data_IF_246802673619
#
_entry.id   IF_246802673619
#
_cell.length_a   1.000
_cell.length_b   1.000
_cell.length_c   1.000
_cell.angle_alpha   90.00
_cell.angle_beta   90.00
_cell.angle_gamma   90.00
#
_symmetry.space_group_name_H-M   'P 1'
#
loop_
_entity.id
_entity.type
_entity.pdbx_description
1 polymer ?
#
# COMPACT_ATOMS: atom_id res chain seq x y z
N UNK A 1 -19.27 0.93 35.92
CA UNK A 1 -19.13 1.73 34.46
C UNK A 1 -17.87 0.90 33.41
N UNK A 2 -18.60 0.81 32.50
CA UNK A 2 -17.56 0.26 30.97
C UNK A 2 -16.47 1.42 31.36
N UNK A 3 -15.16 0.69 31.55
CA UNK A 3 -13.84 1.64 31.07
C UNK A 3 -13.82 1.86 29.74
N UNK A 4 -13.86 2.95 29.14
CA UNK A 4 -13.63 3.24 27.80
C UNK A 4 -12.76 2.36 27.29
N UNK A 5 -12.55 2.03 26.17
CA UNK A 5 -12.25 1.68 25.50
C UNK A 5 -10.56 2.22 24.68
N UNK A 6 -9.69 1.60 25.15
CA UNK A 6 -8.03 2.15 24.65
C UNK A 6 -8.35 2.44 23.24
N UNK A 7 -9.03 1.68 22.33
CA UNK A 7 -8.56 1.81 21.10
C UNK A 7 -9.61 1.14 20.57
N UNK A 8 -9.91 1.39 18.78
CA UNK A 8 -11.03 0.69 18.09
C UNK A 8 -10.16 0.33 16.90
N UNK A 9 -10.99 -1.05 17.12
CA UNK A 9 -10.10 -1.92 15.93
C UNK A 9 -11.31 -2.21 15.11
N UNK A 10 -11.10 -1.38 13.43
CA UNK A 10 -11.74 -2.01 12.30
C UNK A 10 -11.73 -2.85 11.48
N UNK A 11 -12.24 -3.96 11.46
CA UNK A 11 -12.22 -4.77 10.94
C UNK A 11 -12.52 -4.91 9.66
N UNK A 12 -12.06 -5.57 8.14
CA UNK A 12 -12.50 -5.68 7.21
C UNK A 12 -12.31 -7.26 6.99
N UNK A 13 -13.79 -8.30 7.60
CA UNK A 13 -13.96 -9.91 7.18
C UNK A 13 -13.60 -10.13 6.10
N UNK A 14 -13.89 -9.50 5.01
CA UNK A 14 -13.46 -10.12 3.70
C UNK A 14 -11.96 -10.19 3.60
N UNK A 15 -11.29 -9.01 4.11
CA UNK A 15 -9.65 -9.74 3.64
C UNK A 15 -8.90 -10.74 3.60
N UNK A 16 -7.95 -10.61 2.82
CA UNK A 16 -6.96 -11.97 3.37
C UNK A 16 -8.14 -13.17 2.61
N UNK A 17 -8.96 -13.33 1.88
CA UNK A 17 -9.39 -14.29 1.39
C UNK A 17 -10.15 -15.33 2.36
N UNK A 18 -10.44 -14.33 3.42
CA UNK A 18 -11.85 -15.07 5.10
C UNK A 18 -10.40 -15.26 6.04
N UNK A 19 -9.23 -14.90 5.33
CA UNK A 19 -7.72 -15.01 6.76
C UNK A 19 -9.13 -14.00 7.44
N UNK A 20 -9.14 -12.78 7.40
CA UNK A 20 -9.46 -12.10 8.50
C UNK A 20 -10.37 -12.42 9.72
N UNK A 21 -11.69 -13.17 8.96
CA UNK A 21 -12.81 -13.83 9.90
C UNK A 21 -12.39 -14.52 11.10
N UNK A 22 -11.51 -15.39 10.43
CA UNK A 22 -10.79 -16.81 11.05
C UNK A 22 -9.92 -15.83 12.59
N UNK A 23 -8.99 -14.93 11.91
CA UNK A 23 -8.38 -14.42 13.33
C UNK A 23 -8.94 -13.34 14.19
N UNK A 24 -10.38 -13.08 14.24
CA UNK A 24 -10.98 -11.88 14.94
C UNK A 24 -10.79 -12.91 16.20
N UNK A 25 -11.33 -14.14 16.40
CA UNK A 25 -11.15 -14.64 17.90
C UNK A 25 -9.92 -14.48 18.80
N UNK A 26 -9.10 -15.31 17.96
CA UNK A 26 -7.78 -15.07 18.14
C UNK A 26 -7.10 -13.49 19.09
N UNK A 27 -7.42 -12.76 17.78
CA UNK A 27 -7.08 -11.33 18.06
C UNK A 27 -7.73 -11.12 19.67
N UNK A 28 -9.15 -10.96 19.57
CA UNK A 28 -9.78 -10.63 21.08
C UNK A 28 -9.68 -11.33 22.41
N UNK A 29 -8.99 -12.61 22.11
CA UNK A 29 -8.40 -13.39 23.27
C UNK A 29 -6.90 -12.66 23.21
N UNK A 30 -6.36 -12.56 22.47
CA UNK A 30 -4.74 -11.97 22.69
C UNK A 30 -4.87 -10.25 23.49
N UNK A 31 -5.73 -9.68 23.42
CA UNK A 31 -5.57 -8.30 23.78
C UNK A 31 -6.44 -8.93 24.86
N UNK A 32 -7.63 -9.74 25.37
CA UNK A 32 -7.83 -9.63 26.72
C UNK A 32 -6.89 -10.44 27.18
N UNK A 33 -5.78 -11.18 27.31
CA UNK A 33 -5.18 -12.07 27.65
C UNK A 33 -3.87 -10.71 28.24
N UNK A 34 -3.77 -9.49 27.99
CA UNK A 34 -2.98 -8.39 28.13
C UNK A 34 -3.85 -7.27 28.61
N UNK A 35 -4.83 -7.22 29.17
CA UNK A 35 -5.92 -6.62 29.69
C UNK A 35 -5.67 -5.35 28.80
N UNK A 36 -5.83 -5.03 27.56
CA UNK A 36 -5.87 -4.54 26.80
C UNK A 36 -7.44 -4.31 26.12
N UNK A 37 -8.11 -2.66 26.21
CA UNK A 37 -9.47 -2.69 26.45
C UNK A 37 -9.18 -2.39 24.83
N UNK A 38 -9.91 -3.01 23.91
CA UNK A 38 -10.63 -2.70 22.15
C UNK A 38 -11.76 -2.97 22.44
N UNK A 39 -12.40 -1.92 21.49
CA UNK A 39 -13.63 -2.19 20.54
C UNK A 39 -13.41 -2.61 19.29
N UNK A 40 -14.04 -4.24 18.84
CA UNK A 40 -14.07 -4.63 17.67
C UNK A 40 -15.49 -4.02 16.68
N UNK A 41 -15.05 -3.52 15.88
CA UNK A 41 -16.01 -2.81 14.29
C UNK A 41 -15.89 -3.47 13.13
N UNK A 42 -16.62 -4.51 13.28
CA UNK A 42 -16.80 -5.19 12.05
C UNK A 42 -17.41 -4.69 11.42
N UNK A 43 -17.26 -4.50 9.75
CA UNK A 43 -17.54 -3.62 9.15
C UNK A 43 -18.04 -4.22 7.26
N UNK A 44 -19.12 -4.09 6.77
CA UNK A 44 -19.40 -5.05 5.73
C UNK A 44 -19.54 -4.46 3.97
N UNK A 45 -18.82 -3.36 4.29
CA UNK A 45 -18.56 -2.26 3.09
C UNK A 45 -17.20 -1.46 3.25
N UNK A 46 -16.82 -1.06 2.46
CA UNK A 46 -15.71 0.52 1.91
C UNK A 46 -16.56 1.63 2.61
N UNK A 47 -17.79 1.79 2.34
CA UNK A 47 -18.73 3.05 2.89
C UNK A 47 -18.85 3.05 4.00
N UNK A 48 -19.10 1.60 4.45
CA UNK A 48 -19.62 1.34 6.34
C UNK A 48 -18.62 1.51 6.92
N UNK A 49 -17.20 1.27 6.47
CA UNK A 49 -16.01 1.31 6.71
C UNK A 49 -15.35 2.79 7.22
N UNK A 50 -15.61 3.50 6.15
CA UNK A 50 -15.40 5.16 6.29
C UNK A 50 -16.53 5.51 7.17
N UNK A 51 -17.50 5.46 6.80
CA UNK A 51 -18.67 5.98 8.17
C UNK A 51 -17.98 5.57 9.22
N UNK A 52 -17.65 4.45 10.03
CA UNK A 52 -17.34 4.11 10.94
C UNK A 52 -16.30 4.65 11.84
N UNK A 53 -15.29 5.02 10.83
CA UNK A 53 -13.97 5.50 11.05
C UNK A 53 -13.96 7.16 11.10
N UNK A 54 -14.94 7.59 10.37
CA UNK A 54 -15.04 8.62 10.73
C UNK A 54 -16.07 9.11 12.46
N UNK A 55 -17.29 8.54 12.58
CA UNK A 55 -17.71 8.64 13.75
C UNK A 55 -16.64 8.20 14.82
N UNK A 56 -16.05 7.56 14.97
CA UNK A 56 -14.70 7.18 15.93
C UNK A 56 -13.38 8.70 15.89
N UNK A 57 -13.55 8.89 14.90
CA UNK A 57 -12.60 10.07 14.96
C UNK A 57 -13.23 11.36 15.33
N UNK A 58 -14.52 11.31 15.04
CA UNK A 58 -15.31 12.79 15.40
C UNK A 58 -15.64 12.62 17.34
N UNK A 59 -15.95 11.15 17.38
CA UNK A 59 -15.93 11.16 19.05
C UNK A 59 -14.18 11.02 20.20
N UNK A 60 -13.71 11.73 19.33
CA UNK A 60 -12.28 11.92 19.94
C UNK A 60 -11.42 10.50 20.08
N UNK A 61 -11.68 9.25 19.59
CA UNK A 61 -10.81 7.84 19.65
C UNK A 61 -9.17 8.37 19.15
N UNK A 62 -8.61 8.24 19.99
CA UNK A 62 -7.17 8.45 19.79
C UNK A 62 -6.11 7.46 19.07
N UNK A 63 -6.76 6.52 18.92
CA UNK A 63 -5.49 4.69 18.75
C UNK A 63 -7.53 4.31 17.73
N UNK A 64 -6.63 4.18 16.81
CA UNK A 64 -7.23 3.64 15.94
C UNK A 64 -6.32 2.36 14.71
N UNK A 65 -7.20 0.96 15.03
CA UNK A 65 -6.21 -0.23 14.27
C UNK A 65 -6.68 -0.80 12.96
N UNK A 66 -6.14 -0.91 12.32
CA UNK A 66 -6.85 -2.05 10.89
C UNK A 66 -6.51 -2.89 11.38
N UNK A 67 -7.68 -3.84 10.93
CA UNK A 67 -7.76 -5.16 11.09
C UNK A 67 -7.84 -6.11 9.24
N UNK A 68 -6.62 -5.95 8.31
CA UNK A 68 -6.95 -6.65 7.55
C UNK A 68 -6.01 -6.24 6.25
N UNK A 69 -5.53 -6.09 5.39
CA UNK A 69 -4.78 -5.47 4.32
C UNK A 69 -4.32 -4.03 4.05
N UNK A 70 -3.75 -4.01 3.20
CA UNK A 70 -3.41 -2.06 2.52
C UNK A 70 -4.23 -1.79 2.36
N UNK A 71 -5.39 -1.98 1.46
CA UNK A 71 -6.39 -1.16 1.30
C UNK A 71 -7.23 -0.94 2.59
N UNK A 72 -6.87 -1.95 3.48
CA UNK A 72 -8.06 -1.39 5.10
C UNK A 72 -7.44 -0.24 5.28
N UNK A 73 -6.21 -0.64 5.75
CA UNK A 73 -5.02 0.28 6.07
C UNK A 73 -5.00 1.59 5.67
N UNK A 74 -5.09 1.95 4.10
CA UNK A 74 -5.14 2.90 3.17
C UNK A 74 -6.30 3.90 3.67
N UNK A 75 -7.33 2.95 3.80
CA UNK A 75 -8.46 3.74 3.79
C UNK A 75 -8.74 4.37 5.12
N UNK A 76 -8.31 3.41 6.29
CA UNK A 76 -8.26 4.41 7.55
C UNK A 76 -7.43 6.07 7.89
N UNK A 77 -6.35 5.35 7.50
CA UNK A 77 -5.04 6.30 7.21
C UNK A 77 -5.69 8.06 6.17
N UNK A 78 -6.73 7.67 5.40
CA UNK A 78 -7.38 8.69 4.56
C UNK A 78 -7.99 9.47 5.26
N UNK A 79 -8.43 8.80 6.06
CA UNK A 79 -9.99 9.40 6.80
C UNK A 79 -9.15 10.12 8.33
N UNK A 80 -7.95 9.46 8.74
CA UNK A 80 -7.48 10.49 9.93
C UNK A 80 -5.80 11.09 9.53
N UNK A 81 -5.28 11.21 8.82
CA UNK A 81 -3.92 11.61 8.06
C UNK A 81 -4.28 13.34 8.79
N UNK A 82 -5.17 14.00 8.71
CA UNK A 82 -5.76 15.37 9.14
C UNK A 82 -5.48 15.36 10.84
N UNK A 83 -5.71 14.23 11.30
CA UNK A 83 -6.05 14.22 12.52
C UNK A 83 -5.03 13.62 13.62
N UNK A 84 -4.49 14.27 14.68
CA UNK A 84 -3.92 13.43 15.64
C UNK A 84 -4.05 12.01 16.29
N UNK A 85 -4.42 11.29 15.43
CA UNK A 85 -4.68 9.65 15.71
C UNK A 85 -3.65 8.25 15.50
N UNK A 86 -3.53 8.13 16.98
CA UNK A 86 -2.54 6.85 16.37
C UNK A 86 -2.84 5.65 15.74
N UNK A 87 -2.16 5.40 14.64
CA UNK A 87 -3.05 4.24 13.81
C UNK A 87 -2.17 2.93 14.15
N UNK A 88 -2.89 1.86 14.65
CA UNK A 88 -2.00 0.55 14.62
C UNK A 88 -2.93 -0.36 13.34
N UNK A 89 -1.91 -1.90 12.99
CA UNK A 89 -2.59 -2.19 11.86
C UNK A 89 -1.99 -4.13 12.37
N UNK A 90 -2.90 -4.53 12.37
CA UNK A 90 -2.82 -6.00 12.15
C UNK A 90 -3.26 -6.74 11.21
N UNK A 91 -2.19 -6.81 10.04
CA UNK A 91 -1.67 -7.45 8.75
C UNK A 91 -2.57 -9.05 8.53
N UNK A 92 -3.53 -8.62 7.88
CA UNK A 92 -4.25 -10.34 7.48
C UNK A 92 -4.50 -10.26 5.72
N UNK A 93 -4.48 -9.02 4.94
CA UNK A 93 -4.62 -9.24 4.17
C UNK A 93 -3.72 -10.48 2.61
N UNK A 94 -2.96 -10.07 1.48
CA UNK A 94 -2.40 -11.18 0.82
C UNK A 94 -1.32 -10.27 0.93
N UNK A 95 -0.81 -9.45 0.47
CA UNK A 95 0.58 -8.54 0.52
C UNK A 95 0.85 -7.80 1.91
N UNK A 96 0.14 -6.89 2.61
CA UNK A 96 0.66 -6.62 3.88
C UNK A 96 2.06 -5.84 3.52
N UNK A 97 2.32 -5.01 2.59
CA UNK A 97 4.20 -4.58 2.05
C UNK A 97 4.23 -3.20 3.07
N UNK A 98 3.20 -2.74 3.41
CA UNK A 98 3.16 -1.39 4.77
C UNK A 98 4.05 -1.95 6.29
N UNK A 99 2.91 -3.38 6.56
CA UNK A 99 3.09 -3.69 7.78
C UNK A 99 4.20 -4.36 8.01
N UNK A 100 5.01 -5.27 6.75
CA UNK A 100 6.04 -5.73 6.66
C UNK A 100 7.28 -4.62 7.05
N UNK A 101 6.95 -3.51 6.46
CA UNK A 101 8.58 -2.18 6.03
C UNK A 101 7.99 -1.93 7.71
N UNK A 102 7.06 -1.46 8.20
CA UNK A 102 7.12 -1.48 9.40
C UNK A 102 7.40 -2.38 10.81
N UNK A 103 7.98 -3.69 10.55
CA UNK A 103 8.83 -4.44 11.34
C UNK A 103 7.64 -5.78 11.98
N UNK A 104 6.02 -5.62 10.98
CA UNK A 104 5.33 -6.56 11.54
C UNK A 104 5.08 -7.68 10.52
N UNK A 105 6.01 -8.46 10.74
CA UNK A 105 5.95 -9.55 9.69
C UNK A 105 5.10 -10.45 9.63
N UNK A 106 3.24 -9.67 9.45
CA UNK A 106 2.39 -11.18 9.55
C UNK A 106 2.42 -12.12 10.74
N UNK A 107 2.60 -11.83 11.56
CA UNK A 107 2.51 -12.76 12.97
C UNK A 107 1.19 -11.89 13.66
N UNK A 108 0.23 -12.30 13.98
CA UNK A 108 -1.09 -11.95 14.79
C UNK A 108 -0.42 -11.35 16.38
N UNK A 109 0.11 -12.43 17.12
CA UNK A 109 0.71 -11.50 18.25
C UNK A 109 2.12 -11.07 18.23
N UNK A 110 2.75 -10.42 17.35
CA UNK A 110 3.98 -9.49 17.05
C UNK A 110 3.04 -8.05 16.66
N UNK A 111 1.97 -8.67 15.66
CA UNK A 111 1.07 -6.92 15.67
C UNK A 111 0.17 -6.49 17.16
N UNK A 112 -0.08 -7.47 17.48
CA UNK A 112 -0.51 -7.19 19.07
C UNK A 112 0.07 -6.90 19.94
N UNK A 113 1.44 -7.34 20.32
CA UNK A 113 2.29 -6.61 21.05
C UNK A 113 2.78 -5.22 21.09
N UNK A 114 3.10 -5.26 19.78
CA UNK A 114 3.52 -3.63 19.23
C UNK A 114 2.41 -3.10 19.82
N UNK A 115 1.31 -3.16 19.01
CA UNK A 115 -0.10 -1.98 19.65
C UNK A 115 -0.38 -2.41 21.27
N UNK A 116 0.15 -3.08 22.12
CA UNK A 116 -0.31 -3.01 23.37
C UNK A 116 1.20 -2.42 23.91
N UNK A 117 1.76 -2.54 23.55
CA UNK A 117 3.55 -1.75 23.86
C UNK A 117 3.43 -0.37 23.62
N UNK A 118 2.29 0.09 23.09
CA UNK A 118 1.79 1.08 22.50
C UNK A 118 3.34 2.57 22.00
N UNK A 119 4.62 1.78 21.90
CA UNK A 119 5.39 2.09 21.03
C UNK A 119 4.81 2.84 19.94
N UNK A 120 5.14 4.16 19.56
CA UNK A 120 4.69 4.89 18.20
C UNK A 120 5.61 5.56 17.22
N UNK A 121 6.20 5.55 16.20
CA UNK A 121 7.28 6.78 15.27
C UNK A 121 6.09 7.31 14.23
N UNK A 122 6.18 8.12 13.75
CA UNK A 122 6.35 9.08 12.50
C UNK A 122 6.53 8.31 11.23
N UNK A 123 5.88 7.92 10.44
CA UNK A 123 5.88 7.91 8.68
C UNK A 123 5.71 8.23 8.03
N UNK A 124 5.89 8.66 6.53
CA UNK A 124 6.02 9.23 5.60
C UNK A 124 4.23 8.42 5.23
N UNK A 125 3.88 9.59 4.46
CA UNK A 125 2.73 9.25 3.77
C UNK A 125 2.86 10.07 2.10
N UNK A 126 2.08 9.26 1.16
CA UNK A 126 2.43 9.88 -0.08
C UNK A 126 0.78 10.16 -0.97
N UNK A 127 1.28 11.68 -0.98
CA UNK A 127 0.12 12.55 -1.71
C UNK A 127 0.58 12.61 -3.00
N UNK A 128 -0.93 11.96 -3.65
CA UNK A 128 -1.16 12.10 -5.23
C UNK A 128 -1.76 12.80 -5.92
N UNK A 129 -1.44 14.18 -6.93
CA UNK A 129 -2.49 14.77 -7.10
C UNK A 129 -2.40 14.71 -8.84
N UNK A 130 -3.91 14.39 -9.01
CA UNK A 130 -4.16 14.41 -10.51
C UNK A 130 -4.14 15.96 -11.24
N UNK A 131 -4.34 15.66 -12.68
CA UNK A 131 -4.66 16.91 -13.36
C UNK A 131 -5.74 17.36 -13.47
N UNK A 132 -6.98 16.37 -13.01
CA UNK A 132 -8.67 17.08 -13.06
C UNK A 132 -8.80 17.54 -11.50
N UNK A 133 -7.86 17.86 -10.68
CA UNK A 133 -8.15 18.26 -9.04
C UNK A 133 -8.10 17.07 -8.43
N UNK A 134 -7.97 15.83 -8.57
CA UNK A 134 -8.36 14.90 -7.18
C UNK A 134 -7.09 14.56 -6.45
N UNK A 135 -7.15 14.67 -5.38
CA UNK A 135 -6.23 13.85 -4.89
C UNK A 135 -6.87 12.91 -4.10
N UNK A 136 -5.25 11.85 -4.37
CA UNK A 136 -5.39 10.76 -3.54
C UNK A 136 -3.71 9.92 -2.55
N UNK A 137 -3.82 9.56 -1.93
CA UNK A 137 -2.83 8.86 -0.77
C UNK A 137 -2.79 7.42 -1.08
N UNK A 138 -1.26 7.42 -0.89
CA UNK A 138 -1.15 5.57 -0.90
C UNK A 138 0.30 5.76 0.69
N UNK A 139 0.12 4.53 0.86
CA UNK A 139 1.54 4.20 1.94
C UNK A 139 3.06 3.79 1.41
N UNK A 140 2.38 2.31 0.86
CA UNK A 140 3.58 1.59 0.27
C UNK A 140 4.16 1.97 -0.81
N UNK A 141 3.60 2.11 -2.02
CA UNK A 141 3.66 1.88 -3.05
C UNK A 141 2.61 2.54 -4.40
N UNK A 142 3.26 3.54 -5.40
CA UNK A 142 2.20 3.67 -6.20
C UNK A 142 2.86 3.36 -7.73
N UNK A 143 2.08 3.67 -8.66
CA UNK A 143 3.19 3.15 -10.31
C UNK A 143 1.94 3.59 -11.83
N UNK A 144 2.82 3.21 -12.58
CA UNK A 144 1.83 3.20 -13.92
C UNK A 144 2.64 2.45 -14.63
N UNK A 145 1.65 1.32 -15.80
CA UNK A 145 2.10 0.30 -16.75
C UNK A 145 1.77 -0.86 -16.16
N UNK A 146 2.63 -2.00 -16.26
CA UNK A 146 2.10 -3.27 -16.04
C UNK A 146 1.06 -3.43 -14.87
N UNK A 147 1.58 -3.01 -13.28
CA UNK A 147 0.92 -3.47 -12.29
C UNK A 147 -0.12 -2.33 -12.16
N UNK A 148 -0.77 -1.13 -12.63
CA UNK A 148 -1.92 -0.54 -12.92
C UNK A 148 -2.86 -1.26 -13.67
N UNK A 149 -2.61 -2.15 -15.06
CA UNK A 149 -3.09 -2.85 -15.56
C UNK A 149 -3.37 -4.20 -14.86
N UNK A 150 -2.68 -4.62 -14.09
CA UNK A 150 -2.72 -5.76 -13.46
C UNK A 150 -4.02 -5.56 -11.85
N UNK A 151 -3.64 -3.94 -11.61
CA UNK A 151 -4.64 -3.41 -10.44
C UNK A 151 -6.19 -3.78 -10.97
N UNK A 152 -6.03 -2.92 -12.50
CA UNK A 152 -7.62 -3.12 -13.53
C UNK A 152 -8.01 -4.98 -13.18
N UNK A 153 -6.92 -5.70 -13.81
CA UNK A 153 -7.70 -6.93 -14.42
C UNK A 153 -7.83 -7.55 -12.78
N UNK A 154 -7.23 -7.15 -11.46
CA UNK A 154 -7.35 -7.75 -10.08
C UNK A 154 -8.76 -7.36 -9.88
N UNK A 155 -9.10 -6.28 -9.74
CA UNK A 155 -10.85 -5.47 -9.39
C UNK A 155 -11.89 -6.32 -10.28
N UNK A 156 -11.65 -7.15 -11.77
CA UNK A 156 -12.65 -8.09 -12.29
C UNK A 156 -12.82 -9.21 -12.58
N UNK A 157 -12.07 -9.68 -13.24
CA UNK A 157 -11.76 -11.09 -13.98
C UNK A 157 -11.11 -12.19 -12.84
N UNK A 158 -10.24 -11.72 -11.94
CA UNK A 158 -9.61 -12.22 -10.90
C UNK A 158 -9.92 -12.29 -9.35
N UNK A 159 -10.78 -11.28 -9.17
CA UNK A 159 -11.24 -10.80 -7.86
C UNK A 159 -11.60 -11.98 -6.53
N UNK A 160 -11.54 -13.57 -7.13
CA UNK A 160 -12.28 -14.42 -6.12
C UNK A 160 -10.65 -15.36 -6.12
N UNK A 161 -9.95 -14.99 -6.84
CA UNK A 161 -8.60 -15.52 -6.91
C UNK A 161 -7.75 -15.51 -5.33
N UNK A 162 -7.25 -15.94 -4.58
CA UNK A 162 -6.22 -16.27 -3.49
C UNK A 162 -4.85 -14.75 -4.00
N UNK A 163 -4.95 -13.76 -3.50
CA UNK A 163 -3.97 -12.77 -2.93
C UNK A 163 -2.89 -13.09 -3.92
N UNK A 164 -1.65 -13.23 -3.70
CA UNK A 164 -0.43 -13.20 -4.41
C UNK A 164 -1.13 -13.77 -6.30
N UNK A 165 -1.62 -14.66 -5.61
CA UNK A 165 -1.96 -15.55 -7.09
C UNK A 165 -3.14 -14.81 -8.05
N UNK A 166 -4.02 -14.03 -7.30
CA UNK A 166 -4.76 -12.74 -8.19
C UNK A 166 -4.09 -11.79 -8.63
N UNK A 167 -3.06 -11.48 -8.44
CA UNK A 167 -1.97 -10.47 -8.81
C UNK A 167 -1.20 -11.10 -9.72
N UNK A 168 -0.76 -12.19 -9.85
CA UNK A 168 0.59 -12.91 -10.53
C UNK A 168 -1.02 -13.01 -11.69
N UNK A 169 -1.81 -13.54 -11.78
CA UNK A 169 -2.64 -14.23 -13.29
C UNK A 169 -3.29 -12.86 -14.03
N UNK A 170 -3.42 -11.73 -12.77
CA UNK A 170 -3.76 -10.17 -13.73
C UNK A 170 -2.45 -9.57 -14.07
N UNK A 171 -0.88 -9.87 -13.45
CA UNK A 171 -0.42 -9.37 -14.55
C UNK A 171 0.26 -9.87 -15.67
N UNK A 172 -0.53 -11.20 -15.45
CA UNK A 172 -0.09 -12.37 -17.03
C UNK A 172 -1.39 -11.44 -17.99
N UNK A 173 -2.25 -11.45 -17.45
CA UNK A 173 -3.20 -11.49 -18.36
C UNK A 173 -3.38 -10.25 -18.95
N UNK A 174 -2.81 -8.58 -18.39
CA UNK A 174 -2.42 -7.63 -18.76
C UNK A 174 -0.88 -7.90 -19.47
N UNK A 175 0.18 -8.46 -19.20
CA UNK A 175 1.36 -8.68 -20.26
C UNK A 175 0.94 -9.26 -21.82
N UNK A 176 0.05 -9.89 -22.27
CA UNK A 176 -0.68 -10.21 -23.45
C UNK A 176 -0.91 -8.94 -24.07
N UNK A 177 -1.66 -8.21 -24.19
CA UNK A 177 -1.74 -7.08 -24.81
C UNK A 177 -0.97 -5.57 -24.39
N UNK A 178 -0.24 -5.42 -23.59
CA UNK A 178 0.40 -4.61 -23.03
C UNK A 178 1.83 -3.97 -24.10
N UNK A 179 1.55 -2.80 -24.30
CA UNK A 179 2.72 -2.46 -25.22
C UNK A 179 3.48 -1.39 -24.86
N UNK A 180 3.21 -1.31 -23.25
CA UNK A 180 4.20 0.01 -22.40
C UNK A 180 3.95 1.17 -22.71
N UNK A 181 4.21 1.96 -21.69
CA UNK A 181 3.96 3.20 -21.14
C UNK A 181 4.89 4.37 -21.60
N UNK A 182 4.95 5.34 -23.07
CA UNK A 182 5.83 6.34 -23.09
C UNK A 182 5.11 7.15 -21.81
N UNK A 183 6.67 7.21 -21.00
CA UNK A 183 6.79 8.33 -19.69
C UNK A 183 7.63 9.19 -20.19
N UNK A 184 7.33 10.66 -20.06
CA UNK A 184 7.83 11.36 -18.98
C UNK A 184 8.01 11.88 -17.71
N UNK A 185 9.30 11.47 -16.64
CA UNK A 185 9.73 11.34 -15.65
C UNK A 185 10.42 12.70 -15.28
N UNK A 186 10.32 13.78 -14.32
CA UNK A 186 10.21 14.79 -13.79
C UNK A 186 10.37 15.09 -12.16
N UNK A 187 11.51 15.44 -11.81
CA UNK A 187 11.88 15.37 -10.54
C UNK A 187 11.64 17.17 -10.25
N UNK A 188 10.58 17.76 -9.37
CA UNK A 188 10.32 19.13 -9.05
C UNK A 188 11.30 19.37 -7.62
N UNK A 189 11.86 18.34 -7.36
CA UNK A 189 12.68 18.80 -5.88
C UNK A 189 14.30 18.87 -6.19
N UNK A 190 14.31 18.08 -7.25
CA UNK A 190 16.02 17.75 -7.36
C UNK A 190 16.27 18.47 -9.21
N UNK A 191 17.52 18.69 -8.99
CA UNK A 191 18.42 18.99 -10.33
C UNK A 191 18.45 17.72 -11.67
N UNK A 192 17.51 16.37 -11.32
CA UNK A 192 17.95 15.59 -12.28
C UNK A 192 16.96 15.50 -13.47
N UNK A 193 17.80 15.50 -14.84
CA UNK A 193 17.57 15.24 -16.23
C UNK A 193 16.15 14.61 -16.51
N UNK A 194 15.50 15.44 -17.11
CA UNK A 194 14.09 14.61 -17.65
C UNK A 194 14.00 13.22 -18.00
N UNK A 195 13.35 12.24 -17.82
CA UNK A 195 13.86 11.40 -18.66
C UNK A 195 12.27 10.74 -19.56
N UNK A 196 12.65 10.57 -20.66
CA UNK A 196 11.39 10.40 -21.23
C UNK A 196 11.84 9.01 -21.71
N UNK A 197 11.20 8.27 -21.95
CA UNK A 197 11.44 6.24 -22.02
C UNK A 197 9.92 5.77 -21.95
N UNK A 198 9.98 4.55 -22.65
CA UNK A 198 8.73 3.36 -22.95
C UNK A 198 8.95 2.59 -21.93
N UNK A 199 8.08 2.51 -21.20
CA UNK A 199 8.24 1.66 -19.27
C UNK A 199 7.57 0.67 -19.49
N UNK A 200 7.68 -0.18 -18.96
CA UNK A 200 6.99 -1.86 -18.44
C UNK A 200 6.22 -1.23 -17.12
N UNK A 201 7.03 -0.41 -16.24
CA UNK A 201 6.55 -0.19 -15.12
C UNK A 201 7.59 0.88 -14.51
N UNK A 202 6.34 2.11 -14.40
CA UNK A 202 7.29 3.44 -13.47
C UNK A 202 6.28 3.43 -12.02
N UNK A 203 7.50 3.36 -10.91
CA UNK A 203 6.97 3.00 -9.51
C UNK A 203 7.41 3.91 -8.64
N UNK A 204 6.84 4.85 -7.91
CA UNK A 204 7.41 5.75 -6.84
C UNK A 204 6.90 4.24 -5.43
N UNK A 205 8.01 4.46 -4.70
CA UNK A 205 8.21 3.50 -3.48
C UNK A 205 8.48 3.87 -2.46
N UNK A 206 7.49 3.88 -1.36
CA UNK A 206 8.10 4.49 0.15
C UNK A 206 8.14 2.79 0.70
N UNK A 207 7.84 1.94 0.94
CA UNK A 207 8.67 0.49 0.88
C UNK A 207 9.64 -0.49 0.46
N UNK A 208 10.46 -1.34 0.84
CA UNK A 208 11.45 -1.62 0.04
C UNK A 208 10.72 -2.80 -0.45
N UNK A 209 9.28 -3.49 -0.22
CA UNK A 209 8.50 -4.56 -1.37
C UNK A 209 7.12 -3.70 -1.53
N UNK A 210 7.25 -4.25 -2.71
CA UNK A 210 5.97 -3.56 -3.42
C UNK A 210 4.62 -5.00 -4.14
N UNK A 211 3.45 -4.97 -4.63
CA UNK A 211 2.81 -5.69 -5.35
C UNK A 211 2.94 -7.16 -4.14
N UNK A 212 2.69 -7.37 -2.66
CA UNK A 212 2.78 -8.22 -2.16
C UNK A 212 4.10 -9.19 -1.55
N UNK A 213 5.52 -8.58 -2.06
CA UNK A 213 6.64 -8.85 -1.56
C UNK A 213 7.94 -8.86 -2.80
N UNK A 214 7.80 -8.28 -3.58
CA UNK A 214 8.74 -7.95 -4.65
C UNK A 214 9.94 -6.50 -4.10
N UNK A 215 10.90 -6.88 -4.13
CA UNK A 215 12.15 -6.48 -3.72
C UNK A 215 12.38 -5.13 -4.65
N UNK A 216 11.40 -4.45 -5.35
CA UNK A 216 11.88 -3.10 -6.01
C UNK A 216 13.00 -1.90 -5.53
N UNK A 217 12.54 -2.08 -3.89
CA UNK A 217 13.39 -0.58 -3.46
C UNK A 217 13.57 -1.46 -2.18
N UNK A 218 15.15 -1.81 -1.88
CA UNK A 218 15.15 -2.30 -1.00
C UNK A 218 15.70 -1.32 -0.53
N UNK A 219 16.21 0.20 -0.31
CA UNK A 219 16.43 0.83 0.18
C UNK A 219 15.78 2.02 0.98
N UNK A 220 14.19 1.91 0.26
CA UNK A 220 13.34 2.61 0.45
C UNK A 220 13.18 2.45 2.45
N UNK A 221 13.02 3.77 2.83
CA UNK A 221 12.41 4.10 4.43
C UNK A 221 11.47 4.68 4.08
N UNK A 222 10.42 4.13 5.21
CA UNK A 222 9.30 4.87 5.99
C UNK A 222 9.23 6.24 6.39
N UNK A 223 10.43 7.03 6.95
CA UNK A 223 10.46 8.05 7.84
C UNK A 223 11.98 9.05 7.36
N UNK A 224 12.43 8.96 6.00
CA UNK A 224 13.17 9.10 5.30
C UNK A 224 12.74 10.79 4.30
N UNK A 225 11.37 11.10 3.97
CA UNK A 225 11.24 11.94 3.23
C UNK A 225 11.45 11.55 1.55
N UNK A 226 11.65 10.72 1.70
CA UNK A 226 11.72 10.28 0.08
C UNK A 226 11.19 9.39 -0.59
N UNK A 227 11.27 9.08 -1.99
CA UNK A 227 10.91 8.11 -2.40
C UNK A 227 11.77 7.37 -3.71
N UNK A 228 11.24 5.96 -3.38
CA UNK A 228 12.49 5.44 -4.39
C UNK A 228 11.86 5.13 -5.86
N UNK A 229 12.38 6.08 -6.94
CA UNK A 229 11.33 5.93 -8.15
C UNK A 229 11.94 4.92 -8.90
N UNK A 230 11.16 3.96 -9.55
CA UNK A 230 12.04 2.70 -10.10
C UNK A 230 11.31 2.58 -11.56
N UNK A 231 12.13 2.92 -12.15
CA UNK A 231 12.09 2.83 -13.69
C UNK A 231 12.65 1.65 -14.35
N UNK A 232 11.42 0.53 -14.81
CA UNK A 232 11.69 -0.57 -15.67
C UNK A 232 11.46 -0.84 -16.84
N UNK A 233 12.40 -0.38 -17.93
CA UNK A 233 12.17 -0.16 -19.46
C UNK A 233 11.44 -1.06 -19.92
N UNK A 234 10.79 -1.52 -20.87
CA UNK A 234 10.32 -2.11 -22.06
C UNK A 234 10.98 -3.56 -21.94
N UNK A 235 10.26 -4.61 -21.61
CA UNK A 235 11.18 -5.88 -22.07
C UNK A 235 9.87 -6.65 -22.95
N UNK A 236 10.74 -7.58 -23.64
CA UNK A 236 10.05 -8.24 -24.34
C UNK A 236 9.06 -9.00 -23.43
N UNK A 237 8.41 -10.19 -24.27
CA UNK A 237 6.85 -10.70 -23.18
C UNK A 237 7.44 -11.69 -22.30
N UNK A 238 8.25 -12.57 -23.27
CA UNK A 238 9.34 -13.76 -23.33
C UNK A 238 10.45 -13.70 -22.26
N UNK A 239 11.09 -12.19 -21.90
CA UNK A 239 12.17 -12.36 -20.64
C UNK A 239 11.48 -11.33 -19.21
N UNK A 240 10.22 -11.01 -19.53
CA UNK A 240 9.38 -10.81 -17.99
C UNK A 240 8.40 -12.77 -18.01
N UNK A 241 8.47 -12.66 -18.52
CA UNK A 241 7.43 -14.43 -18.33
C UNK A 241 9.18 -15.49 -17.22
N UNK A 242 10.11 -15.02 -18.13
CA UNK A 242 11.35 -15.76 -17.95
C UNK A 242 11.92 -15.54 -15.90
N UNK A 243 11.26 -14.13 -16.20
CA UNK A 243 11.77 -14.15 -14.34
C UNK A 243 10.78 -13.71 -13.48
N UNK A 244 9.87 -14.39 -14.02
CA UNK A 244 8.59 -15.12 -12.87
C UNK A 244 8.82 -16.07 -11.60
N UNK A 245 9.50 -17.10 -11.92
CA UNK A 245 10.07 -18.53 -11.27
C UNK A 245 10.92 -17.22 -10.06
N UNK A 246 11.62 -16.81 -10.57
CA UNK A 246 12.52 -15.92 -9.46
C UNK A 246 12.01 -15.09 -8.58
N UNK A 247 11.03 -14.55 -8.85
CA UNK A 247 10.29 -13.25 -8.50
C UNK A 247 9.62 -13.98 -7.46
N UNK A 248 8.68 -14.97 -7.87
CA UNK A 248 8.44 -15.83 -6.71
C UNK A 248 9.05 -16.35 -5.90
N UNK A 249 10.00 -16.68 -5.87
CA UNK A 249 11.16 -17.55 -5.01
C UNK A 249 11.56 -16.63 -4.27
N UNK A 250 12.22 -15.75 -5.13
CA UNK A 250 13.13 -14.57 -4.18
C UNK A 250 12.39 -13.00 -3.63
N UNK A 251 11.07 -12.56 -4.77
CA UNK A 251 11.38 -11.16 -4.48
C UNK A 251 12.22 -10.70 -5.33
N UNK A 252 13.06 -10.83 -6.14
CA UNK A 252 14.07 -9.93 -6.85
C UNK A 252 13.76 -10.01 -8.21
N UNK A 253 13.89 -8.63 -8.67
CA UNK A 253 13.58 -8.71 -10.09
C UNK A 253 14.96 -8.39 -10.36
N UNK A 254 15.76 -9.51 -11.44
CA UNK A 254 17.33 -9.06 -11.79
C UNK A 254 17.19 -8.81 -13.34
N UNK A 255 17.24 -7.40 -13.79
CA UNK A 255 17.60 -6.96 -15.13
C UNK A 255 18.45 -5.93 -15.37
N UNK A 256 19.16 -5.98 -16.25
CA UNK A 256 20.36 -4.67 -16.34
C UNK A 256 19.36 -2.62 -16.88
N UNK A 257 17.98 -3.49 -16.89
CA UNK A 257 16.97 -2.00 -17.64
C UNK A 257 16.09 -1.44 -16.22
N UNK A 258 16.58 -1.49 -15.28
CA UNK A 258 16.14 -1.03 -14.15
C UNK A 258 16.57 0.55 -14.20
N UNK A 259 16.42 1.58 -13.65
CA UNK A 259 16.99 2.85 -13.00
C UNK A 259 16.28 3.07 -12.12
N UNK A 260 16.91 3.71 -10.98
CA UNK A 260 16.15 3.62 -9.88
C UNK A 260 16.94 5.44 -9.24
N UNK A 261 16.59 6.15 -8.61
CA UNK A 261 16.19 7.73 -8.28
C UNK A 261 15.60 7.99 -6.77
N UNK A 262 16.39 8.58 -6.10
CA UNK A 262 15.65 9.02 -5.19
C UNK A 262 14.99 10.44 -5.05
N UNK A 263 13.99 10.93 -4.34
CA UNK A 263 13.28 12.36 -4.69
C UNK A 263 12.22 12.10 -3.63
N UNK A 264 12.15 13.67 -3.02
CA UNK A 264 10.78 13.90 -2.16
C UNK A 264 9.37 13.83 -3.10
N UNK A 265 9.37 14.82 -4.65
CA UNK A 265 8.64 14.56 -5.19
C UNK A 265 9.25 14.07 -6.65
N UNK A 266 8.15 13.29 -7.56
CA UNK A 266 8.05 13.14 -9.09
C UNK A 266 6.88 13.32 -9.82
N UNK A 267 6.84 13.51 -10.86
CA UNK A 267 5.87 13.92 -11.80
C UNK A 267 5.58 13.11 -12.95
N UNK A 268 4.60 11.97 -13.01
CA UNK A 268 4.57 11.12 -14.27
C UNK A 268 3.55 11.44 -15.24
N UNK A 269 4.16 11.93 -16.53
CA UNK A 269 3.23 12.25 -17.57
C UNK A 269 3.79 11.35 -18.68
N UNK A 270 2.43 10.92 -19.02
CA UNK A 270 2.37 9.90 -20.38
C UNK A 270 1.18 10.00 -21.46
N UNK A 271 1.40 9.84 -22.31
CA UNK A 271 0.37 9.45 -23.43
C UNK A 271 -0.52 8.31 -23.06
N UNK A 272 -1.77 9.27 -23.57
CA UNK A 272 -3.02 7.92 -23.68
C UNK A 272 -3.50 8.20 -22.07
N UNK A 273 -3.66 8.79 -21.29
CA UNK A 273 -3.92 8.96 -20.24
C UNK A 273 -3.73 7.48 -19.36
N UNK A 274 -2.75 6.51 -18.96
CA UNK A 274 -2.82 5.29 -18.33
C UNK A 274 -3.33 5.79 -16.75
N UNK A 275 -3.79 4.77 -16.45
CA UNK A 275 -4.19 4.58 -14.88
C UNK A 275 -2.75 4.71 -14.15
N UNK A 276 -2.82 5.53 -13.02
CA UNK A 276 -2.61 5.20 -11.70
C UNK A 276 -2.68 4.47 -10.59
N UNK A 277 -1.84 3.58 -10.19
CA UNK A 277 -2.43 2.70 -8.96
C UNK A 277 -1.88 3.31 -7.73
N UNK A 278 -2.30 3.05 -6.53
CA UNK A 278 -1.10 3.09 -5.04
C UNK A 278 -1.77 1.88 -4.38
N UNK A 279 -0.73 0.82 -4.08
CA UNK A 279 -1.59 0.14 -2.59
C UNK A 279 -2.46 -1.13 -3.51
N UNK A 280 -2.15 -1.39 -4.99
CA UNK A 280 -3.29 -2.09 -5.62
C UNK A 280 -4.49 -1.35 -5.97
N UNK A 281 -5.21 -0.20 -5.63
CA UNK A 281 -6.04 0.46 -6.00
C UNK A 281 -5.45 1.47 -7.01
N UNK A 282 -6.79 1.32 -8.15
CA UNK A 282 -6.64 2.44 -9.18
C UNK A 282 -6.93 3.73 -8.51
N UNK A 283 -6.41 4.81 -8.51
CA UNK A 283 -6.04 6.31 -7.49
C UNK A 283 -6.75 7.34 -8.92
N UNK A 284 -6.50 7.37 -10.02
CA UNK A 284 -6.77 8.45 -10.79
C UNK A 284 -5.60 7.79 -12.27
N UNK A 285 -5.66 9.14 -12.87
CA UNK A 285 -5.04 8.85 -14.37
C UNK A 285 -3.80 9.87 -14.70
N UNK A 286 -2.86 9.28 -15.37
CA UNK A 286 -2.06 10.80 -15.80
C UNK A 286 -2.62 12.00 -16.44
N UNK A 287 -1.58 12.99 -16.17
CA UNK A 287 -0.88 13.25 -15.77
C UNK A 287 -1.08 13.19 -14.16
N UNK A 288 0.19 12.96 -13.72
CA UNK A 288 -0.01 12.60 -11.74
C UNK A 288 1.70 13.41 -11.34
N UNK A 289 1.23 14.09 -10.29
CA UNK A 289 2.58 14.53 -9.55
C UNK A 289 2.50 13.61 -8.19
N UNK A 290 3.04 13.22 -7.24
CA UNK A 290 3.32 12.12 -6.56
C UNK A 290 4.50 12.96 -5.30
N UNK A 291 3.90 12.64 -4.37
CA UNK A 291 4.82 14.10 -3.37
C UNK A 291 4.71 12.86 -1.80
N UNK A 292 5.65 13.10 -0.94
CA UNK A 292 5.92 12.79 -0.09
C UNK A 292 5.36 13.90 1.40
N UNK A 293 4.93 13.53 2.09
CA UNK A 293 4.48 14.26 3.25
C UNK A 293 5.22 13.36 4.58
N UNK A 294 6.64 14.31 4.37
CA UNK A 294 7.32 13.17 5.55
C UNK A 294 6.74 13.54 7.21
N UNK A 295 6.75 12.50 8.00
CA UNK A 295 6.38 12.50 9.19
C UNK A 295 5.06 12.40 9.92
N UNK A 296 4.00 12.50 8.51
CA UNK A 296 2.44 12.87 8.31
C UNK A 296 2.08 11.62 9.36
N UNK A 297 2.35 10.10 9.68
CA UNK A 297 1.64 9.50 10.07
C UNK A 297 1.61 9.21 11.84
N UNK A 298 1.33 9.02 12.48
CA UNK A 298 2.00 8.56 14.02
C UNK A 298 1.40 6.81 13.60
N UNK A 299 2.27 5.89 13.73
CA UNK A 299 1.92 4.71 13.76
C UNK A 299 1.97 3.29 14.76
N UNK A 300 1.68 2.98 15.30
CA UNK A 300 2.38 1.73 16.43
C UNK A 300 2.97 0.97 15.80
N UNK A 301 4.26 0.46 16.27
CA UNK A 301 5.15 -0.41 15.67
C UNK A 301 6.32 -1.01 16.79
N UNK A 302 6.86 -2.10 16.57
CA UNK A 302 7.78 -3.11 18.05
C UNK A 302 8.62 -2.01 17.99
#
# INVERSE_FOLDING_TARGET
MKRAASAVVFVNPAAGSGRTKRAISAAREAFARRTYSVEFVETNSRADLQSRIRAAADQGCATMIAMGGDGTLQLLVREVIARNITVGVIPTGGGNDFAAALGICGNLQMAIDAIVAGRSRLVDVVSVHFSNGDDALYLGGGGIGLDAEAARHASGRFLNWPGRLRYLASAIAALRGFAGVELLVEFPENDLPKIEKRVLLAAALNTPTYGGGLRLAPEASLDDGKLEVVLIEMLKKREVLAMIPRLLVTGELRTKRVARFRSGAVRFSASGDPWFQGDGELLGKSPVEIRVMPKALRMLAP
#
